data_IF_562375262726
#
_entry.id   IF_562375262726
#
_cell.length_a   1.000
_cell.length_b   1.000
_cell.length_c   1.000
_cell.angle_alpha   90.00
_cell.angle_beta   90.00
_cell.angle_gamma   90.00
#
_symmetry.space_group_name_H-M   'P 1'
#
loop_
_entity.id
_entity.type
_entity.pdbx_description
1 polymer ?
#
# COMPACT_ATOMS: atom_id res chain seq x y z
N UNK A 1 -30.42 9.40 -20.65
CA UNK A 1 -29.27 10.41 -20.09
C UNK A 1 -28.41 9.47 -19.00
N UNK A 2 -26.68 9.39 -19.46
CA UNK A 2 -26.22 8.57 -18.64
C UNK A 2 -25.56 9.48 -17.57
N UNK A 3 -25.43 9.00 -16.64
CA UNK A 3 -24.88 9.56 -15.40
C UNK A 3 -23.97 8.86 -14.78
N UNK A 4 -22.61 9.25 -14.04
CA UNK A 4 -22.11 8.87 -13.40
C UNK A 4 -22.13 9.15 -11.88
N UNK A 5 -21.88 7.90 -10.87
CA UNK A 5 -22.02 8.30 -9.33
C UNK A 5 -20.49 7.83 -8.64
N UNK A 6 -19.84 8.49 -8.17
CA UNK A 6 -19.00 8.36 -7.35
C UNK A 6 -18.85 7.72 -5.95
N UNK A 7 -18.78 6.23 -5.71
CA UNK A 7 -18.74 5.97 -4.25
C UNK A 7 -17.88 6.08 -3.70
N UNK A 8 -17.73 6.72 -2.54
CA UNK A 8 -16.28 7.08 -1.87
C UNK A 8 -16.12 5.76 -0.58
N UNK A 9 -15.22 5.58 -0.09
CA UNK A 9 -15.44 4.72 0.90
C UNK A 9 -14.71 5.91 2.34
N UNK A 10 -15.18 6.31 3.22
CA UNK A 10 -14.81 7.81 3.87
C UNK A 10 -13.47 7.19 5.05
N UNK A 11 -12.69 7.96 4.94
CA UNK A 11 -11.39 7.71 5.65
C UNK A 11 -11.23 7.95 6.78
N UNK A 12 -12.00 8.45 7.98
CA UNK A 12 -12.12 9.04 8.35
C UNK A 12 -11.94 10.80 8.35
N UNK A 13 -13.36 11.41 8.35
CA UNK A 13 -13.48 12.55 7.61
C UNK A 13 -12.89 14.23 8.61
N UNK A 14 -12.66 14.91 8.38
CA UNK A 14 -12.92 16.12 8.67
C UNK A 14 -14.22 17.32 7.86
N UNK A 15 -15.04 17.49 8.39
CA UNK A 15 -16.35 17.80 8.03
C UNK A 15 -16.21 19.37 7.76
N UNK A 16 -16.21 20.39 6.92
CA UNK A 16 -16.98 21.83 7.16
C UNK A 16 -18.07 21.39 6.50
N UNK A 17 -18.67 22.13 7.32
CA UNK A 17 -20.26 22.25 6.87
C UNK A 17 -21.38 21.65 6.73
N UNK A 18 -21.46 20.72 8.02
CA UNK A 18 -22.47 20.43 8.68
C UNK A 18 -23.84 20.00 7.87
N UNK A 19 -23.72 18.93 6.48
CA UNK A 19 -25.19 18.27 6.62
C UNK A 19 -24.24 16.36 6.46
N UNK A 20 -25.39 15.51 7.33
CA UNK A 20 -25.07 14.27 6.88
C UNK A 20 -25.77 13.55 6.32
N UNK A 21 -25.68 12.39 5.64
CA UNK A 21 -26.07 11.21 5.82
C UNK A 21 -25.46 9.72 6.04
N UNK A 22 -24.80 9.60 6.49
CA UNK A 22 -24.58 8.19 7.67
C UNK A 22 -25.06 6.88 7.29
N UNK A 23 -24.93 6.01 6.41
CA UNK A 23 -25.59 4.98 6.18
C UNK A 23 -24.43 3.63 7.18
N UNK A 24 -24.41 3.95 8.00
CA UNK A 24 -23.93 2.30 9.12
C UNK A 24 -23.15 2.82 10.67
N UNK A 25 -23.42 2.08 11.62
CA UNK A 25 -22.41 2.15 12.14
C UNK A 25 -21.69 0.60 13.05
N UNK A 26 -20.76 0.89 12.97
CA UNK A 26 -19.59 0.33 13.44
C UNK A 26 -19.64 -1.41 12.80
N UNK A 27 -18.82 -2.02 12.67
CA UNK A 27 -18.76 -3.49 12.35
C UNK A 27 -19.44 -4.12 11.50
N UNK A 28 -19.18 -3.95 9.45
CA UNK A 28 -20.09 -4.32 8.50
C UNK A 28 -20.18 -5.95 8.74
N UNK A 29 -21.11 -6.55 9.44
CA UNK A 29 -21.61 -7.57 8.51
C UNK A 29 -21.78 -7.40 6.99
N UNK A 30 -22.38 -8.56 6.57
CA UNK A 30 -22.74 -8.55 5.18
C UNK A 30 -24.35 -7.59 5.49
N UNK A 31 -24.42 -6.64 4.49
CA UNK A 31 -25.86 -5.98 4.58
C UNK A 31 -27.16 -6.70 3.66
N UNK A 32 -27.62 -6.42 4.38
CA UNK A 32 -29.20 -7.65 3.94
C UNK A 32 -29.30 -6.73 2.46
N UNK A 33 -29.98 -7.62 2.19
CA UNK A 33 -30.73 -7.30 0.57
C UNK A 33 -31.68 -5.66 0.23
N UNK A 34 -32.38 -6.10 1.82
CA UNK A 34 -33.21 -4.31 1.23
C UNK A 34 -31.94 -2.97 2.21
N UNK A 35 -31.05 -3.38 2.73
CA UNK A 35 -30.23 -1.99 3.02
C UNK A 35 -29.65 -1.64 1.52
N UNK A 36 -29.20 -2.77 0.58
CA UNK A 36 -28.75 -2.90 -0.69
C UNK A 36 -30.19 -1.70 -1.71
N UNK A 37 -30.97 -2.87 -1.48
CA UNK A 37 -32.26 -2.18 -1.89
C UNK A 37 -32.57 -0.60 -1.55
N UNK A 38 -32.10 -0.37 -0.55
CA UNK A 38 -32.36 1.07 -0.35
C UNK A 38 -31.26 2.06 -0.61
N UNK A 39 -30.02 1.29 -0.44
CA UNK A 39 -29.34 2.46 -1.11
C UNK A 39 -29.17 2.81 -2.96
N UNK A 40 -29.77 1.82 -3.22
CA UNK A 40 -30.02 1.89 -5.12
C UNK A 40 -30.83 2.47 -4.96
N UNK A 41 -31.78 2.65 -4.61
CA UNK A 41 -33.44 3.33 -4.32
C UNK A 41 -32.91 5.00 -4.19
N UNK A 42 -31.97 5.28 -3.16
CA UNK A 42 -31.54 6.56 -2.93
C UNK A 42 -30.73 6.99 -3.84
N UNK A 43 -29.79 6.34 -4.75
CA UNK A 43 -28.85 6.76 -5.89
C UNK A 43 -29.53 6.87 -7.14
N UNK A 44 -30.38 6.29 -6.94
CA UNK A 44 -31.35 6.26 -8.65
C UNK A 44 -32.72 7.53 -8.31
N UNK A 45 -32.22 8.20 -7.07
CA UNK A 45 -33.24 9.46 -6.78
C UNK A 45 -32.39 10.28 -7.33
N UNK A 46 -30.90 10.43 -7.59
CA UNK A 46 -30.18 11.54 -7.33
C UNK A 46 -30.52 12.16 -9.05
N UNK A 47 -30.94 13.41 -9.02
CA UNK A 47 -31.02 13.83 -10.60
C UNK A 47 -29.81 14.76 -11.19
N UNK A 48 -28.68 14.60 -10.42
CA UNK A 48 -27.06 15.26 -11.03
C UNK A 48 -27.16 14.22 -12.18
N UNK A 49 -26.47 14.69 -13.40
CA UNK A 49 -25.86 13.97 -14.57
C UNK A 49 -24.28 13.23 -12.97
N UNK A 50 -23.93 14.30 -12.56
CA UNK A 50 -22.39 13.12 -11.91
C UNK A 50 -22.60 13.71 -10.34
N UNK A 51 -22.32 12.79 -9.69
CA UNK A 51 -22.79 12.79 -8.10
C UNK A 51 -21.30 11.92 -7.53
N UNK A 52 -21.17 12.66 -6.18
CA UNK A 52 -19.90 12.12 -5.46
C UNK A 52 -20.50 11.50 -4.08
N UNK A 53 -20.75 10.20 -3.23
CA UNK A 53 -21.47 9.73 -2.14
C UNK A 53 -20.20 9.26 -1.49
N UNK A 54 -19.96 9.58 -0.36
CA UNK A 54 -19.04 9.37 0.95
C UNK A 54 -19.95 8.35 1.62
N UNK A 55 -19.77 7.01 1.67
CA UNK A 55 -20.44 6.12 2.52
C UNK A 55 -19.42 5.09 2.80
N UNK A 56 -20.17 4.00 3.53
CA UNK A 56 -19.46 3.01 4.25
C UNK A 56 -19.49 1.90 3.36
N UNK A 57 -18.26 1.14 3.62
CA UNK A 57 -17.78 0.13 3.05
C UNK A 57 -18.71 -1.40 3.13
N UNK A 58 -19.65 -1.35 3.92
CA UNK A 58 -20.67 -2.20 3.68
C UNK A 58 -21.91 -1.76 2.78
N UNK A 59 -22.42 -1.05 2.67
CA UNK A 59 -22.94 -0.18 1.65
C UNK A 59 -22.27 -0.27 0.29
N UNK A 60 -21.59 0.19 0.30
CA UNK A 60 -20.52 -0.59 -1.53
C UNK A 60 -20.37 -1.73 -1.47
N UNK A 61 -20.51 -2.53 -0.74
CA UNK A 61 -20.07 -4.09 -1.08
C UNK A 61 -21.94 -4.63 -1.01
N UNK A 62 -22.70 -4.10 -0.33
CA UNK A 62 -24.05 -4.83 -0.68
C UNK A 62 -24.94 -4.12 -1.82
N UNK A 63 -24.55 -2.93 -2.21
CA UNK A 63 -25.11 -2.50 -3.79
C UNK A 63 -24.21 -3.28 -4.75
N UNK A 64 -23.08 -3.30 -5.06
CA UNK A 64 -22.29 -4.45 -5.76
C UNK A 64 -22.35 -5.45 -5.82
N UNK A 65 -22.87 -6.54 -4.67
CA UNK A 65 -22.97 -7.62 -4.60
C UNK A 65 -24.70 -7.68 -5.25
N UNK A 66 -25.44 -6.63 -5.08
CA UNK A 66 -26.54 -6.48 -5.97
C UNK A 66 -26.77 -6.41 -7.34
N UNK A 67 -25.80 -5.31 -7.67
CA UNK A 67 -25.48 -5.29 -9.45
C UNK A 67 -25.13 -6.42 -10.03
N UNK A 68 -23.90 -6.52 -9.64
CA UNK A 68 -22.57 -8.04 -9.64
C UNK A 68 -23.89 -9.75 -10.21
N UNK A 69 -24.94 -9.38 -9.23
CA UNK A 69 -25.91 -11.22 -9.19
C UNK A 69 -24.86 -11.99 -8.55
N UNK A 70 -24.37 -11.46 -7.56
CA UNK A 70 -22.89 -12.11 -7.08
C UNK A 70 -23.30 -13.11 -5.69
N UNK A 71 -23.31 -14.41 -5.82
CA UNK A 71 -23.34 -15.22 -4.56
C UNK A 71 -22.77 -15.01 -3.78
N UNK A 72 -23.02 -14.19 -2.54
CA UNK A 72 -22.54 -13.66 -1.21
C UNK A 72 -22.10 -14.82 -0.36
N UNK A 73 -21.97 -15.80 -0.53
CA UNK A 73 -21.97 -17.18 0.34
C UNK A 73 -20.58 -17.87 -0.75
N UNK A 74 -20.45 -17.95 -1.77
CA UNK A 74 -19.55 -18.41 -2.72
C UNK A 74 -18.10 -17.64 -3.10
N UNK A 75 -18.65 -16.34 -3.14
CA UNK A 75 -18.01 -15.12 -3.75
C UNK A 75 -17.79 -13.54 -2.74
N UNK A 76 -16.85 -14.30 -1.86
CA UNK A 76 -16.74 -12.60 -0.92
C UNK A 76 -16.48 -11.50 -1.46
N UNK A 77 -16.49 -10.54 -2.02
CA UNK A 77 -16.47 -9.66 -2.20
C UNK A 77 -15.12 -8.85 -1.33
N UNK A 78 -14.09 -8.29 -2.08
CA UNK A 78 -12.34 -8.33 -1.58
C UNK A 78 -13.32 -6.80 -0.61
N UNK A 79 -12.61 -6.27 0.33
CA UNK A 79 -12.44 -5.43 1.27
C UNK A 79 -11.89 -4.23 0.21
N UNK A 80 -12.71 -2.76 0.58
CA UNK A 80 -12.68 -1.69 -0.33
C UNK A 80 -11.58 -1.05 0.90
N UNK A 81 -10.60 -0.21 0.38
CA UNK A 81 -9.41 0.57 1.09
C UNK A 81 -10.68 1.65 1.32
N UNK A 82 -9.67 2.46 2.30
CA UNK A 82 -10.02 4.09 2.91
C UNK A 82 -9.90 4.75 1.58
N UNK A 83 -10.85 6.17 1.51
CA UNK A 83 -10.76 7.26 0.13
C UNK A 83 -10.90 6.16 -1.16
N UNK A 84 -11.14 5.02 -1.65
CA UNK A 84 -11.03 4.12 -2.55
C UNK A 84 -12.65 4.84 -3.12
N UNK A 85 -12.86 4.53 -4.63
CA UNK A 85 -13.54 5.09 -5.99
C UNK A 85 -14.06 3.97 -6.26
N UNK A 86 -15.50 4.02 -6.55
CA UNK A 86 -16.09 2.61 -6.47
C UNK A 86 -17.01 3.73 -7.86
N UNK A 87 -16.86 3.99 -9.38
CA UNK A 87 -17.66 4.74 -10.11
C UNK A 87 -19.04 3.27 -10.53
N UNK A 88 -20.24 4.08 -10.53
CA UNK A 88 -20.77 3.41 -11.02
C UNK A 88 -21.69 4.21 -12.54
N UNK A 89 -21.94 3.42 -13.14
CA UNK A 89 -23.11 3.99 -14.20
C UNK A 89 -24.30 3.88 -14.33
N UNK A 90 -25.00 5.15 -14.33
CA UNK A 90 -26.86 4.66 -14.79
C UNK A 90 -26.96 5.47 -16.18
N UNK A 91 -27.62 4.10 -16.44
CA UNK A 91 -28.03 4.49 -17.78
C UNK A 91 -29.58 3.11 -17.99
N UNK A 92 -30.54 4.09 -18.48
CA UNK A 92 -32.04 3.95 -18.33
C UNK A 92 -32.78 3.36 -16.92
N UNK A 93 -32.26 3.80 -15.84
CA UNK A 93 -32.49 3.47 -14.59
C UNK A 93 -31.58 1.96 -14.22
N UNK A 94 -31.06 1.22 -14.81
CA UNK A 94 -29.87 0.62 -14.21
C UNK A 94 -28.62 0.95 -14.09
N UNK A 95 -27.96 0.21 -13.05
CA UNK A 95 -26.50 0.64 -12.35
C UNK A 95 -25.82 -0.15 -13.25
N UNK A 96 -24.91 0.04 -13.42
CA UNK A 96 -23.94 -0.85 -14.49
C UNK A 96 -21.98 -0.66 -13.24
N UNK A 97 -21.35 -1.30 -12.83
CA UNK A 97 -20.14 -0.97 -11.71
C UNK A 97 -18.92 -0.44 -13.12
N UNK A 98 -18.34 0.86 -13.26
CA UNK A 98 -17.54 1.21 -14.01
C UNK A 98 -15.84 1.08 -13.72
N UNK A 99 -15.72 1.47 -12.40
CA UNK A 99 -14.47 0.91 -11.53
C UNK A 99 -15.03 0.58 -10.08
N UNK A 100 -14.04 -0.16 -9.53
CA UNK A 100 -14.00 -0.88 -8.67
C UNK A 100 -12.50 -0.55 -7.25
N UNK A 101 -13.46 0.11 -6.43
CA UNK A 101 -12.19 0.42 -5.39
C UNK A 101 -11.10 0.78 -5.32
N UNK A 102 -11.15 1.58 -6.98
CA UNK A 102 -9.92 2.32 -7.37
C UNK A 102 -9.22 3.72 -6.31
N UNK A 103 -8.10 3.59 -5.57
CA UNK A 103 -7.64 5.11 -5.19
C UNK A 103 -7.28 5.87 -6.05
N UNK A 104 -7.39 6.90 -6.44
CA UNK A 104 -7.08 8.04 -6.52
C UNK A 104 -4.92 8.19 -7.05
N UNK A 105 -4.73 7.48 -5.82
CA UNK A 105 -3.17 7.46 -5.53
C UNK A 105 -2.40 5.91 -5.85
N UNK A 106 -1.94 5.75 -6.14
CA UNK A 106 -1.28 4.73 -6.12
C UNK A 106 -0.14 4.02 -4.75
N UNK A 107 -0.18 5.53 -4.37
CA UNK A 107 0.73 5.46 -3.03
C UNK A 107 0.18 6.55 -2.69
N UNK A 108 0.74 6.71 -1.04
CA UNK A 108 0.60 7.87 -0.03
C UNK A 108 1.35 9.30 -0.21
N UNK A 109 0.94 10.00 -0.48
CA UNK A 109 2.31 11.10 -0.35
C UNK A 109 2.64 11.67 1.04
N UNK A 110 3.09 12.84 0.94
CA UNK A 110 4.43 13.18 2.39
C UNK A 110 3.48 13.38 3.62
N UNK A 111 2.50 14.17 3.22
CA UNK A 111 1.38 14.45 4.50
C UNK A 111 0.71 13.38 5.01
N UNK A 112 0.19 12.31 4.00
CA UNK A 112 -0.50 11.22 4.37
C UNK A 112 0.38 9.74 5.32
N UNK A 113 2.42 10.13 4.58
CA UNK A 113 3.15 9.67 5.00
C UNK A 113 3.36 9.58 6.64
N UNK A 114 3.50 11.11 6.80
CA UNK A 114 3.53 11.34 8.26
C UNK A 114 2.79 11.16 8.89
N UNK A 115 1.24 11.22 8.88
CA UNK A 115 -0.04 10.88 9.29
C UNK A 115 0.07 9.33 9.73
N UNK A 116 0.81 8.47 9.03
CA UNK A 116 0.48 6.97 8.98
C UNK A 116 1.51 6.79 10.04
N UNK A 117 3.07 7.60 10.13
CA UNK A 117 4.07 7.50 10.75
C UNK A 117 3.40 8.07 12.30
N UNK A 118 2.76 8.77 12.66
CA UNK A 118 2.28 9.27 13.94
C UNK A 118 0.92 8.07 14.22
N UNK A 119 0.34 8.00 13.42
CA UNK A 119 -0.78 6.45 13.97
C UNK A 119 -0.04 5.70 14.37
N UNK A 120 0.96 4.77 13.64
CA UNK A 120 2.08 3.92 14.20
C UNK A 120 2.59 4.40 15.39
N UNK A 121 3.20 5.20 15.85
CA UNK A 121 4.21 6.08 16.65
C UNK A 121 5.49 5.52 16.62
N UNK A 122 5.70 5.59 15.22
CA UNK A 122 7.08 5.33 14.97
C UNK A 122 8.09 6.26 15.53
N UNK A 123 9.06 5.91 16.26
CA UNK A 123 10.19 6.30 17.36
C UNK A 123 11.13 7.28 15.98
N UNK A 124 11.24 8.55 16.42
CA UNK A 124 12.68 9.25 15.85
C UNK A 124 13.76 8.58 15.30
N UNK A 125 14.31 7.58 15.86
CA UNK A 125 15.34 6.71 15.04
C UNK A 125 14.83 6.08 13.88
N UNK A 126 14.08 5.94 14.36
CA UNK A 126 13.06 4.84 12.76
C UNK A 126 12.93 5.63 11.78
N UNK A 127 12.68 7.02 12.08
CA UNK A 127 12.12 7.61 10.89
C UNK A 127 13.13 8.28 10.41
N UNK A 128 14.46 8.81 10.87
CA UNK A 128 15.66 9.23 10.56
C UNK A 128 16.40 7.74 10.01
N UNK A 129 16.28 6.44 9.96
CA UNK A 129 16.61 5.95 9.45
C UNK A 129 15.88 5.16 7.70
N UNK A 130 14.49 5.20 8.11
CA UNK A 130 13.70 5.60 7.00
C UNK A 130 13.81 6.32 5.78
N UNK A 131 14.26 7.88 6.55
CA UNK A 131 14.58 8.69 5.59
C UNK A 131 15.70 8.50 4.78
N UNK A 132 17.16 7.89 5.74
CA UNK A 132 18.27 7.88 4.57
C UNK A 132 18.47 6.19 4.15
N UNK A 133 17.06 5.29 3.93
CA UNK A 133 16.76 4.42 3.29
C UNK A 133 16.39 4.73 1.94
N UNK A 134 15.45 5.80 2.09
CA UNK A 134 14.48 6.51 1.26
C UNK A 134 15.43 7.24 0.03
N UNK A 135 16.61 8.40 0.68
CA UNK A 135 17.68 8.66 0.30
C UNK A 135 18.28 7.53 -0.51
N UNK A 136 18.74 6.39 -0.67
CA UNK A 136 19.27 5.85 -0.93
C UNK A 136 18.95 4.79 -2.00
N UNK A 137 17.40 4.59 -1.73
CA UNK A 137 16.34 4.24 -2.87
C UNK A 137 15.89 4.99 -3.84
N UNK A 138 16.19 6.52 -3.75
CA UNK A 138 15.92 7.38 -4.71
C UNK A 138 17.09 7.43 -5.88
N UNK A 139 18.52 7.23 -4.85
CA UNK A 139 19.95 7.64 -5.66
C UNK A 139 19.41 6.54 -6.82
N UNK A 140 18.90 4.63 -6.50
CA UNK A 140 19.35 3.71 -7.00
C UNK A 140 18.21 3.92 -8.27
N UNK A 141 17.15 4.18 -7.32
CA UNK A 141 15.69 5.17 -8.69
C UNK A 141 16.27 5.62 -9.89
N UNK A 142 17.20 6.78 -9.62
CA UNK A 142 17.61 7.64 -10.60
C UNK A 142 18.76 7.15 -11.53
N UNK A 143 19.65 6.42 -11.17
CA UNK A 143 20.77 5.53 -11.73
C UNK A 143 19.74 4.80 -12.76
N UNK A 144 19.10 3.72 -12.43
CA UNK A 144 18.71 3.03 -13.24
C UNK A 144 17.82 3.39 -14.12
N UNK A 145 16.00 4.72 -13.80
CA UNK A 145 15.51 5.09 -14.56
C UNK A 145 16.07 5.91 -16.35
N UNK A 146 17.37 6.17 -15.59
CA UNK A 146 18.16 6.82 -16.96
C UNK A 146 19.30 5.68 -17.47
N UNK A 147 18.83 4.47 -17.28
CA UNK A 147 19.61 3.00 -18.01
C UNK A 147 18.36 2.56 -18.76
N UNK A 148 16.82 3.36 -18.77
CA UNK A 148 15.67 2.64 -19.50
C UNK A 148 14.48 2.09 -18.51
N UNK A 149 15.15 1.55 -17.17
CA UNK A 149 14.08 0.76 -16.37
C UNK A 149 13.16 2.01 -15.75
N UNK A 150 12.01 1.71 -15.72
CA UNK A 150 10.30 2.01 -15.53
C UNK A 150 10.45 1.37 -14.04
N UNK A 151 10.66 2.31 -12.89
CA UNK A 151 10.60 1.94 -11.53
C UNK A 151 9.41 3.33 -11.12
N UNK A 152 8.48 2.87 -10.45
CA UNK A 152 8.28 4.23 -9.07
C UNK A 152 8.76 4.49 -8.69
N UNK A 153 9.20 5.72 -9.13
CA UNK A 153 10.06 6.48 -8.09
C UNK A 153 8.77 6.81 -6.71
N UNK A 154 7.92 7.05 -6.97
CA UNK A 154 6.42 7.84 -6.08
C UNK A 154 6.48 6.37 -4.85
N UNK A 155 6.42 4.97 -5.77
CA UNK A 155 6.39 4.00 -4.81
C UNK A 155 7.38 3.33 -3.75
N UNK A 156 8.21 3.77 -4.21
CA UNK A 156 10.07 3.20 -3.52
C UNK A 156 10.09 4.35 -2.50
N UNK A 157 9.89 5.98 -3.06
CA UNK A 157 9.49 6.73 -1.36
C UNK A 157 8.60 6.04 -0.57
N UNK A 158 7.21 6.02 -0.39
CA UNK A 158 6.65 5.49 0.41
C UNK A 158 7.39 4.25 0.93
N UNK A 159 7.53 3.18 0.23
CA UNK A 159 7.36 2.14 0.82
C UNK A 159 8.92 2.04 1.73
N UNK A 160 9.88 2.89 0.95
CA UNK A 160 11.42 2.99 1.98
C UNK A 160 10.45 4.07 3.29
N UNK A 161 10.24 4.72 3.33
CA UNK A 161 9.44 5.48 4.54
C UNK A 161 8.59 5.34 5.30
N UNK A 162 8.05 3.99 5.34
CA UNK A 162 6.92 3.14 6.21
C UNK A 162 7.33 1.71 6.46
N UNK A 163 8.52 1.30 5.99
CA UNK A 163 9.05 -0.43 5.90
C UNK A 163 8.75 -0.76 7.34
N UNK A 164 9.85 0.41 8.11
CA UNK A 164 9.68 -0.28 9.33
C UNK A 164 8.26 0.71 10.74
N UNK A 165 7.46 1.28 9.86
CA UNK A 165 6.38 1.97 10.62
C UNK A 165 6.08 1.32 12.03
N UNK A 166 6.19 0.07 12.19
CA UNK A 166 5.54 -0.57 13.09
C UNK A 166 6.81 -1.18 13.76
N UNK A 167 8.24 -0.95 14.06
CA UNK A 167 9.31 -1.51 14.58
C UNK A 167 9.04 -1.98 15.89
N UNK A 168 8.39 -0.96 16.55
CA UNK A 168 8.45 -1.08 17.70
C UNK A 168 7.72 -2.99 18.35
N UNK A 169 6.37 -3.22 17.35
CA UNK A 169 5.78 -4.77 17.52
C UNK A 169 7.06 -5.78 16.86
N UNK A 170 8.22 -5.72 16.74
CA UNK A 170 9.54 -6.68 16.60
C UNK A 170 9.14 -7.51 15.40
N UNK A 171 9.63 -9.08 15.18
CA UNK A 171 9.52 -9.39 14.32
C UNK A 171 8.33 -9.46 13.28
N UNK A 172 7.62 -9.07 14.09
CA UNK A 172 6.05 -9.33 13.27
C UNK A 172 5.69 -7.26 12.35
N UNK A 173 6.62 -6.87 12.57
CA UNK A 173 6.69 -5.33 11.86
C UNK A 173 6.32 -5.33 10.24
N UNK A 174 6.57 -6.35 9.43
CA UNK A 174 6.33 -6.03 7.92
C UNK A 174 4.88 -6.48 8.24
N UNK A 175 4.32 -7.89 8.39
CA UNK A 175 3.35 -8.00 8.47
C UNK A 175 2.03 -7.19 9.06
N UNK A 176 2.74 -5.96 10.16
CA UNK A 176 1.65 -5.33 10.75
C UNK A 176 1.70 -3.92 9.96
N UNK A 177 2.81 -3.35 9.40
CA UNK A 177 2.90 -2.74 8.69
C UNK A 177 2.58 -2.64 7.26
N UNK A 178 2.11 -3.83 6.46
CA UNK A 178 1.47 -4.47 5.17
C UNK A 178 -0.16 -4.27 5.49
N UNK A 179 -0.42 -4.72 6.76
CA UNK A 179 -2.08 -4.65 6.98
C UNK A 179 -2.66 -3.68 6.82
N UNK A 180 -2.04 -2.75 7.90
CA UNK A 180 -2.11 -0.94 7.94
C UNK A 180 -2.50 -0.05 6.57
N UNK A 181 -1.50 -0.70 5.54
CA UNK A 181 -1.54 -0.23 4.46
C UNK A 181 -2.62 -0.75 3.13
N UNK A 182 -2.91 -2.00 3.50
CA UNK A 182 -3.78 -2.71 2.80
C UNK A 182 -5.40 -2.40 3.14
N UNK A 183 -5.32 -2.12 4.45
CA UNK A 183 -6.63 -1.09 5.05
C UNK A 183 -6.81 0.27 4.15
N UNK A 184 -6.05 0.63 3.87
CA UNK A 184 -5.68 2.09 3.04
C UNK A 184 -5.34 2.21 1.68
N UNK A 185 -4.94 0.87 0.81
CA UNK A 185 -5.86 0.46 -0.14
C UNK A 185 -4.48 0.55 -1.23
N UNK A 186 -3.51 0.80 -0.22
CA UNK A 186 -1.96 1.30 -0.90
C UNK A 186 -1.28 -0.53 -1.32
N UNK A 187 -1.72 -1.48 -1.91
CA UNK A 187 -1.41 -2.77 -1.72
C UNK A 187 -0.29 -2.93 -2.37
N UNK A 188 0.18 -2.50 -3.48
CA UNK A 188 1.70 -2.39 -4.20
C UNK A 188 2.62 -2.19 -3.18
N UNK A 189 2.56 -0.82 -1.77
CA UNK A 189 3.68 -0.71 -1.04
C UNK A 189 3.23 -1.63 0.08
N UNK A 190 2.23 -2.14 0.55
CA UNK A 190 1.94 -3.53 1.49
C UNK A 190 2.71 -4.61 1.37
N UNK A 191 2.37 -5.34 -0.01
CA UNK A 191 3.36 -6.30 -0.50
C UNK A 191 4.64 -5.74 -0.90
N UNK A 192 5.29 -4.79 -1.05
CA UNK A 192 7.04 -4.60 -0.68
C UNK A 192 7.46 -4.52 0.63
N UNK A 193 6.47 -3.96 1.34
CA UNK A 193 7.14 -4.05 2.70
C UNK A 193 7.05 -5.48 3.22
N UNK A 194 5.76 -6.43 3.30
CA UNK A 194 5.42 -7.13 3.76
C UNK A 194 6.84 -8.02 3.44
N UNK A 195 7.56 -7.73 2.58
CA UNK A 195 8.47 -8.65 1.83
C UNK A 195 9.96 -8.40 2.10
N UNK A 196 9.92 -7.07 2.59
CA UNK A 196 11.14 -6.42 2.67
C UNK A 196 12.74 -7.04 2.91
N UNK A 197 12.72 -7.94 4.19
CA UNK A 197 13.02 -9.09 4.69
C UNK A 197 13.61 -9.62 3.73
N UNK A 198 12.56 -10.58 2.99
CA UNK A 198 12.78 -11.99 3.02
C UNK A 198 12.49 -12.18 1.06
N UNK A 199 12.73 -11.65 0.27
CA UNK A 199 12.22 -10.91 -1.06
C UNK A 199 12.60 -11.61 -1.94
N UNK A 200 10.98 -12.48 -2.67
CA UNK A 200 11.37 -13.18 -3.68
C UNK A 200 12.72 -12.66 -4.98
N UNK A 201 13.10 -13.31 -5.24
CA UNK A 201 13.47 -12.89 -6.33
C UNK A 201 12.88 -13.17 -8.00
N UNK A 202 12.90 -11.95 -8.40
CA UNK A 202 12.69 -12.61 -10.04
C UNK A 202 13.98 -11.84 -10.70
N UNK A 203 13.83 -12.39 -11.88
CA UNK A 203 15.06 -12.11 -13.38
C UNK A 203 15.10 -10.33 -13.29
N UNK A 204 13.71 -9.96 -13.39
CA UNK A 204 13.92 -7.83 -13.48
C UNK A 204 13.60 -7.72 -12.09
N UNK A 205 14.62 -6.68 -12.35
CA UNK A 205 14.87 -5.63 -10.96
C UNK A 205 13.38 -4.98 -10.57
N UNK A 206 12.33 -5.15 -9.43
CA UNK A 206 11.44 -4.46 -9.67
C UNK A 206 11.36 -3.40 -7.75
N UNK A 207 11.08 -2.62 -7.74
CA UNK A 207 10.40 -1.92 -6.74
C UNK A 207 11.06 -2.17 -5.33
N UNK A 208 10.56 -3.46 -4.74
CA UNK A 208 10.51 -4.32 -4.03
C UNK A 208 12.25 -4.84 -3.69
N UNK A 209 12.55 -4.77 -4.90
CA UNK A 209 14.34 -5.22 -4.26
C UNK A 209 15.15 -4.19 -4.57
N UNK A 210 15.24 -2.95 -5.16
CA UNK A 210 15.09 -1.68 -4.70
C UNK A 210 15.22 -1.18 -3.43
N UNK A 211 14.10 -1.45 -3.11
CA UNK A 211 13.58 -1.16 -1.24
C UNK A 211 14.69 -2.09 -0.36
N UNK A 212 14.60 -3.49 -0.82
CA UNK A 212 15.21 -4.82 -0.25
C UNK A 212 16.80 -4.09 -0.04
N UNK A 213 17.82 -3.20 -1.08
CA UNK A 213 18.93 -3.50 -0.96
C UNK A 213 19.24 -2.28 -0.43
N UNK A 214 18.29 -0.99 -0.99
CA UNK A 214 18.37 0.53 0.30
C UNK A 214 17.99 0.48 1.06
N UNK A 215 18.04 -0.75 1.87
CA UNK A 215 17.85 -0.62 3.38
C UNK A 215 19.18 -1.24 3.65
N UNK A 216 19.70 -2.78 2.66
CA UNK A 216 20.91 -2.98 3.32
C UNK A 216 22.15 -1.70 3.70
N UNK A 217 22.01 -0.81 2.72
CA UNK A 217 22.96 0.52 2.56
C UNK A 217 23.03 1.29 3.21
N UNK A 218 22.13 1.24 4.74
CA UNK A 218 21.83 1.91 5.78
C UNK A 218 21.88 1.26 7.27
N UNK A 219 22.76 1.67 7.61
CA UNK A 219 23.18 1.41 9.15
C UNK A 219 22.70 2.39 9.79
N UNK A 220 21.29 2.16 11.01
CA UNK A 220 20.89 3.26 11.27
C UNK A 220 20.58 4.69 10.97
N UNK A 221 20.60 5.46 10.66
CA UNK A 221 20.83 6.74 9.65
C UNK A 221 21.98 6.73 8.53
N UNK A 222 22.87 6.29 8.75
CA UNK A 222 24.45 6.27 8.09
C UNK A 222 24.52 5.55 6.58
N UNK A 223 25.04 6.02 5.44
CA UNK A 223 25.61 5.03 4.48
C UNK A 223 26.27 4.29 4.86
N UNK A 224 26.16 2.52 3.95
CA UNK A 224 27.29 2.05 4.41
C UNK A 224 27.52 1.25 3.35
N UNK A 225 28.18 0.06 2.79
CA UNK A 225 28.45 -0.91 2.00
C UNK A 225 27.64 -2.13 2.52
N UNK A 226 27.76 -3.33 1.48
CA UNK A 226 26.85 -3.96 1.90
C UNK A 226 27.67 -5.25 2.94
N UNK A 227 28.77 -5.60 2.61
CA UNK A 227 30.23 -6.18 3.51
C UNK A 227 30.05 -5.72 5.08
N UNK A 228 30.03 -4.13 5.73
CA UNK A 228 29.87 -3.87 6.31
C UNK A 228 28.26 -3.59 7.54
N UNK A 229 27.52 -3.27 6.42
CA UNK A 229 25.73 -3.98 7.04
C UNK A 229 25.83 -5.76 7.86
N UNK A 230 26.56 -6.30 6.76
CA UNK A 230 26.22 -7.74 7.18
C UNK A 230 27.11 -8.56 8.04
N UNK A 231 28.51 -7.78 7.96
CA UNK A 231 29.18 -7.45 9.58
C UNK A 231 28.76 -7.31 10.48
N UNK A 232 27.96 -6.23 10.80
CA UNK A 232 27.55 -5.81 11.80
C UNK A 232 26.20 -6.26 12.23
N UNK A 233 25.38 -6.88 11.15
CA UNK A 233 24.35 -7.80 11.82
C UNK A 233 24.48 -9.11 12.15
N UNK A 234 25.63 -9.52 11.51
CA UNK A 234 26.13 -10.80 11.47
C UNK A 234 26.20 -10.86 13.29
N UNK A 235 26.95 -10.16 13.98
CA UNK A 235 26.95 -9.73 15.56
C UNK A 235 25.93 -10.38 16.37
N UNK A 236 24.89 -9.74 15.84
CA UNK A 236 23.77 -10.30 16.51
C UNK A 236 22.65 -11.51 16.16
N UNK A 237 23.88 -12.38 15.48
CA UNK A 237 22.68 -13.63 15.06
C UNK A 237 22.94 -15.14 16.26
N UNK A 238 22.51 -15.35 17.13
CA UNK A 238 22.95 -16.08 18.40
C UNK A 238 22.43 -17.48 18.33
N UNK A 239 21.35 -17.96 16.88
CA UNK A 239 21.49 -19.50 16.25
C UNK A 239 21.53 -19.57 15.31
N UNK A 240 21.71 -20.87 15.15
CA UNK A 240 21.41 -21.56 13.79
C UNK A 240 20.73 -20.43 13.01
N UNK A 241 19.34 -20.85 12.98
CA UNK A 241 18.45 -20.05 12.22
C UNK A 241 18.62 -19.26 11.95
N UNK A 242 19.04 -18.08 13.02
CA UNK A 242 19.47 -16.41 12.54
C UNK A 242 20.57 -16.66 11.52
N UNK A 243 21.31 -17.26 11.87
CA UNK A 243 22.74 -17.40 11.14
C UNK A 243 22.26 -17.93 9.87
N UNK A 244 21.77 -18.71 9.45
CA UNK A 244 21.53 -19.07 7.81
C UNK A 244 20.50 -18.30 7.10
N UNK A 245 19.37 -17.52 8.03
CA UNK A 245 18.89 -16.54 7.46
C UNK A 245 19.59 -15.39 6.93
N UNK A 246 20.13 -14.92 8.20
CA UNK A 246 21.29 -14.27 7.38
C UNK A 246 22.01 -13.85 6.11
N UNK A 247 23.04 -15.65 5.95
CA UNK A 247 23.34 -15.68 5.16
C UNK A 247 22.94 -15.98 3.92
N UNK A 248 21.81 -16.31 4.19
CA UNK A 248 20.22 -15.76 2.88
C UNK A 248 20.69 -14.82 2.06
N UNK A 249 19.72 -13.75 3.14
CA UNK A 249 19.81 -12.30 2.85
C UNK A 249 21.01 -11.65 2.39
N UNK A 250 22.44 -12.10 2.89
CA UNK A 250 23.53 -11.54 2.73
C UNK A 250 23.59 -12.08 0.87
N UNK A 251 23.48 -13.49 0.46
CA UNK A 251 23.60 -13.66 -0.67
C UNK A 251 22.51 -12.85 -1.82
N UNK A 252 21.41 -12.55 -1.13
CA UNK A 252 20.61 -12.18 -2.03
C UNK A 252 20.83 -10.63 -2.38
N UNK A 253 20.96 -9.88 -1.14
CA UNK A 253 21.88 -8.49 -1.50
C UNK A 253 23.14 -8.32 -2.75
N UNK A 254 23.61 -9.34 -2.29
CA UNK A 254 24.63 -9.11 -3.76
C UNK A 254 24.27 -9.41 -4.89
N UNK A 255 23.45 -10.63 -5.07
CA UNK A 255 23.02 -10.59 -6.01
C UNK A 255 21.85 -9.40 -6.57
N UNK A 256 21.17 -8.93 -5.93
CA UNK A 256 20.37 -7.89 -6.44
C UNK A 256 21.96 -6.57 -6.83
N UNK A 257 22.24 -6.40 -6.15
CA UNK A 257 23.67 -4.99 -6.25
C UNK A 257 24.30 -5.71 -7.71
N UNK A 258 24.54 -7.22 -8.40
CA UNK A 258 25.14 -7.26 -9.29
C UNK A 258 24.31 -7.60 -10.00
N UNK A 259 22.95 -7.09 -10.46
CA UNK A 259 21.96 -7.05 -11.21
C UNK A 259 22.06 -5.63 -11.41
N UNK A 260 21.83 -4.69 -10.39
CA UNK A 260 22.20 -3.44 -10.85
C UNK A 260 23.07 -2.65 -11.48
N UNK A 261 24.17 -3.25 -10.71
CA UNK A 261 25.66 -3.24 -11.74
C UNK A 261 25.87 -3.49 -12.87
N UNK A 262 25.31 -4.63 -13.65
CA UNK A 262 25.45 -5.16 -14.18
C UNK A 262 24.39 -3.97 -16.06
N UNK A 263 22.95 -3.85 -15.21
CA UNK A 263 22.18 -2.19 -15.63
C UNK A 263 22.98 -1.02 -15.92
N UNK A 264 23.78 -0.75 -14.97
CA UNK A 264 24.06 0.20 -14.80
C UNK A 264 25.64 0.59 -15.83
N UNK A 265 26.08 -0.71 -15.92
CA UNK A 265 27.83 -0.44 -16.59
C UNK A 265 28.81 -0.40 -15.84
N UNK A 266 28.70 -0.57 -14.39
CA UNK A 266 29.73 -0.27 -13.72
C UNK A 266 29.23 -0.73 -12.01
N UNK A 267 30.00 -0.52 -10.82
CA UNK A 267 29.63 -0.84 -9.61
C UNK A 267 28.51 0.27 -8.70
N UNK A 268 27.82 -0.36 -7.90
CA UNK A 268 26.70 0.95 -7.53
C UNK A 268 27.07 1.21 -5.85
N UNK A 269 28.36 0.34 -5.36
CA UNK A 269 28.85 0.89 -4.41
C UNK A 269 30.36 1.72 -4.40
#
# INVERSE_FOLDING_TARGET
MAGLIYLIRHGEPAFLQGQKLCLGNKSDPPLSEEAARRAQKAILGISDEEAAIVTHEGIIRALLWKIKDADAKKEPLPRYPYGSITVLKIESGKLTVTAEGVLPEAFPDDSEICEILKICRTPDEVIRHCEAVCAAADELCAKLSKAGLRLSRGQLRAAAKLHDMCRTIGAGHPKAAARILRERGYMKIAYMIEHHHDIWENDQLDEGQILFLADKLVLGSRRVTLEERFEESLKKCRTAEALKKHTERKEKAFRIDRKISQHLGGNVQ
#
